data_IF_703052577470
#
_entry.id   IF_703052577470
#
_cell.length_a   1.000
_cell.length_b   1.000
_cell.length_c   1.000
_cell.angle_alpha   90.00
_cell.angle_beta   90.00
_cell.angle_gamma   90.00
#
_symmetry.space_group_name_H-M   'P 1'
#
loop_
_entity.id
_entity.type
_entity.pdbx_description
1 polymer ?
#
# COMPACT_ATOMS: atom_id res chain seq x y z
N UNK A 1 -26.70 18.33 -10.07
CA UNK A 1 -25.68 17.23 -9.80
C UNK A 1 -23.98 17.85 -10.02
N UNK A 2 -23.32 17.83 -9.23
CA UNK A 2 -21.85 18.68 -9.78
C UNK A 2 -21.01 17.27 -9.65
N UNK A 3 -20.99 16.60 -11.12
CA UNK A 3 -20.02 15.06 -10.92
C UNK A 3 -18.42 15.88 -10.78
N UNK A 4 -18.26 15.02 -9.96
CA UNK A 4 -16.20 15.44 -9.48
C UNK A 4 -16.25 14.96 -10.96
N UNK A 5 -15.50 15.25 -11.99
CA UNK A 5 -14.80 14.51 -12.90
C UNK A 5 -13.59 15.37 -12.87
N UNK A 6 -12.88 14.12 -11.36
CA UNK A 6 -11.23 14.33 -11.73
C UNK A 6 -10.92 13.67 -12.64
N UNK A 7 -10.79 13.97 -14.41
CA UNK A 7 -10.17 12.99 -14.98
C UNK A 7 -8.91 13.26 -14.87
N UNK A 8 -7.92 14.38 -14.35
CA UNK A 8 -6.56 14.41 -14.28
C UNK A 8 -5.98 13.67 -13.80
N UNK A 9 -6.76 12.37 -13.02
CA UNK A 9 -5.70 11.28 -12.52
C UNK A 9 -5.50 9.86 -14.27
N UNK A 10 -6.17 10.30 -14.56
CA UNK A 10 -5.95 9.28 -15.97
C UNK A 10 -5.62 8.96 -17.22
N UNK A 11 -5.20 10.65 -17.95
CA UNK A 11 -4.28 11.25 -18.28
C UNK A 11 -3.09 11.74 -18.34
N UNK A 12 -2.26 11.14 -18.72
CA UNK A 12 -0.54 12.14 -18.70
C UNK A 12 -0.89 13.35 -19.10
N UNK A 13 -1.25 14.37 -18.49
CA UNK A 13 -1.80 15.65 -19.28
C UNK A 13 -0.26 16.49 -19.46
N UNK A 14 0.69 16.26 -19.27
CA UNK A 14 2.12 17.10 -19.57
C UNK A 14 1.86 18.03 -18.74
N UNK A 15 0.95 17.93 -17.82
CA UNK A 15 1.06 19.79 -16.87
C UNK A 15 1.21 19.70 -15.71
N UNK A 16 1.44 18.33 -14.92
CA UNK A 16 2.00 18.33 -13.59
C UNK A 16 3.20 17.83 -13.77
N UNK A 17 3.66 18.50 -12.77
CA UNK A 17 5.39 18.04 -12.06
C UNK A 17 5.01 16.92 -11.06
N UNK A 18 5.42 15.89 -12.11
CA UNK A 18 5.81 14.71 -10.83
C UNK A 18 6.56 14.62 -10.19
N UNK A 19 7.38 15.77 -10.00
CA UNK A 19 8.73 15.52 -8.94
C UNK A 19 8.69 15.84 -8.15
N UNK A 20 8.71 15.36 -7.15
CA UNK A 20 8.72 15.94 -5.53
C UNK A 20 10.25 15.78 -4.84
N UNK A 21 9.90 17.13 -4.33
CA UNK A 21 11.33 17.56 -3.40
C UNK A 21 11.56 17.05 -2.03
N UNK A 22 11.76 15.75 -1.74
CA UNK A 22 12.07 14.85 -0.43
C UNK A 22 12.02 13.02 -1.05
N UNK A 23 12.00 12.74 0.06
CA UNK A 23 12.14 10.85 0.00
C UNK A 23 10.90 10.91 -0.66
N UNK A 24 10.76 9.16 -1.05
CA UNK A 24 8.91 8.60 -1.12
C UNK A 24 8.52 8.98 0.65
N UNK A 25 9.33 8.87 1.61
CA UNK A 25 8.86 9.26 3.13
C UNK A 25 8.21 10.22 3.63
N UNK A 26 9.34 11.42 3.29
CA UNK A 26 8.58 12.85 2.83
C UNK A 26 7.58 13.06 2.61
N UNK A 27 7.26 12.46 1.52
CA UNK A 27 5.69 12.62 0.66
C UNK A 27 4.67 12.48 1.34
N UNK A 28 4.78 10.97 1.90
CA UNK A 28 3.90 10.82 2.72
C UNK A 28 3.57 11.15 3.84
N UNK A 29 4.61 11.76 4.63
CA UNK A 29 4.49 12.55 6.11
C UNK A 29 4.09 13.80 5.51
N UNK A 30 4.12 14.22 4.79
CA UNK A 30 4.13 15.73 4.43
C UNK A 30 2.98 15.89 3.14
N UNK A 31 1.94 14.66 3.23
CA UNK A 31 1.19 14.93 2.36
C UNK A 31 0.03 15.98 2.97
N UNK A 32 -0.29 16.74 2.44
CA UNK A 32 -1.45 18.11 2.68
C UNK A 32 -2.93 17.46 3.59
N UNK A 33 -3.63 16.06 3.01
CA UNK A 33 -4.54 15.89 3.85
C UNK A 33 -4.01 14.49 5.19
N UNK A 34 -3.95 14.86 6.14
CA UNK A 34 -2.86 14.17 7.19
C UNK A 34 -4.17 12.77 7.31
N UNK A 35 -5.18 12.25 7.02
CA UNK A 35 -6.07 11.52 6.60
C UNK A 35 -5.83 10.09 6.06
N UNK A 36 -5.00 10.89 5.36
CA UNK A 36 -4.52 9.83 3.76
C UNK A 36 -3.76 9.11 3.99
N UNK A 37 -2.34 9.36 5.07
CA UNK A 37 -1.70 8.70 4.78
C UNK A 37 -0.74 8.59 6.54
N UNK A 38 -1.47 9.25 7.77
CA UNK A 38 -0.97 9.13 9.05
C UNK A 38 -1.10 7.96 9.40
N UNK A 39 -1.82 6.80 9.47
CA UNK A 39 -2.02 5.38 9.91
C UNK A 39 -0.84 5.15 9.56
N UNK A 40 -0.75 5.09 7.90
CA UNK A 40 0.27 4.50 7.38
C UNK A 40 1.78 4.88 7.60
N UNK A 41 2.24 6.17 7.93
CA UNK A 41 3.43 6.27 7.92
C UNK A 41 3.65 5.90 9.33
N UNK A 42 2.78 5.90 10.55
CA UNK A 42 2.76 5.57 11.64
C UNK A 42 3.35 3.91 11.90
N UNK A 43 3.08 3.17 11.22
CA UNK A 43 2.71 1.80 10.83
C UNK A 43 4.34 1.35 10.00
N UNK A 44 4.86 2.44 8.96
CA UNK A 44 6.10 2.49 8.75
C UNK A 44 6.95 2.72 9.61
N UNK A 45 6.99 3.47 10.42
CA UNK A 45 7.87 3.54 11.66
C UNK A 45 7.85 2.48 13.06
N UNK A 46 6.71 2.03 13.11
CA UNK A 46 6.40 1.30 13.85
C UNK A 46 6.97 -0.24 13.59
N UNK A 47 7.09 -0.84 12.15
CA UNK A 47 7.64 -1.55 11.62
C UNK A 47 9.13 -1.80 11.23
N UNK A 48 9.81 -0.68 11.65
CA UNK A 48 11.16 -0.33 11.59
C UNK A 48 11.06 -0.51 10.11
N UNK A 49 10.55 0.15 9.48
CA UNK A 49 10.96 0.21 7.53
C UNK A 49 11.45 1.65 7.35
N UNK A 50 11.73 2.55 8.16
CA UNK A 50 11.95 3.83 7.91
C UNK A 50 13.14 4.10 6.83
N UNK A 51 14.46 3.24 6.95
CA UNK A 51 15.50 3.16 6.33
C UNK A 51 14.86 2.72 4.28
N UNK A 52 14.35 2.01 4.58
CA UNK A 52 13.13 1.70 3.14
C UNK A 52 12.86 2.77 2.34
N UNK A 53 11.95 4.07 3.02
CA UNK A 53 11.43 4.67 2.53
C UNK A 53 12.33 5.84 2.22
N UNK A 54 13.45 5.87 2.87
CA UNK A 54 14.28 7.19 3.09
C UNK A 54 15.48 7.02 2.16
N UNK A 55 16.18 5.39 1.96
CA UNK A 55 17.13 5.44 1.42
C UNK A 55 17.20 4.08 0.40
N UNK A 56 16.15 3.63 0.10
CA UNK A 56 16.20 3.12 -0.72
C UNK A 56 15.02 3.20 -2.00
N UNK A 57 16.23 2.35 -3.45
CA UNK A 57 15.16 2.62 -4.71
C UNK A 57 14.35 1.87 -4.92
N UNK A 58 13.08 2.46 -4.81
CA UNK A 58 11.88 1.52 -4.62
C UNK A 58 10.72 2.22 -5.72
N UNK A 59 10.07 1.53 -5.61
CA UNK A 59 8.17 1.73 -6.36
C UNK A 59 7.39 1.34 -5.21
N UNK A 60 6.94 2.75 -4.97
CA UNK A 60 5.99 2.21 -3.20
C UNK A 60 4.03 2.44 -4.22
N UNK A 61 3.53 1.30 -4.35
CA UNK A 61 2.40 1.25 -4.16
C UNK A 61 1.53 1.84 -2.90
N UNK A 62 1.21 2.47 -2.55
CA UNK A 62 0.27 3.41 -1.30
C UNK A 62 -0.72 2.85 -1.14
N UNK A 63 -1.11 2.32 -0.01
CA UNK A 63 -2.43 2.26 0.51
C UNK A 63 -2.45 3.17 1.13
N UNK A 64 -4.05 3.70 1.33
CA UNK A 64 -4.38 4.72 2.05
C UNK A 64 -4.83 4.34 3.82
N UNK A 65 -4.86 5.06 4.79
CA UNK A 65 -5.68 4.87 6.08
C UNK A 65 -6.97 4.25 6.09
N UNK A 66 -7.72 4.88 4.82
CA UNK A 66 -8.75 3.77 4.94
C UNK A 66 -8.81 2.66 4.42
N UNK A 67 -7.69 2.04 3.87
CA UNK A 67 -7.92 0.53 3.07
C UNK A 67 -7.21 -0.20 4.71
N UNK A 68 -6.38 0.41 5.40
CA UNK A 68 -5.75 -0.08 6.64
C UNK A 68 -6.87 -0.35 7.64
N UNK A 69 -7.38 0.79 8.17
CA UNK A 69 -8.70 1.08 8.78
C UNK A 69 -10.14 -0.18 9.07
N UNK A 70 -10.17 -0.23 7.83
CA UNK A 70 -10.87 -1.31 6.63
C UNK A 70 -10.68 -2.58 7.31
N UNK A 71 -9.35 -3.19 7.20
CA UNK A 71 -8.62 -4.43 7.40
C UNK A 71 -8.43 -4.51 8.77
N UNK A 72 -8.03 -3.70 9.57
CA UNK A 72 -8.72 -3.55 11.11
C UNK A 72 -9.73 -3.42 11.92
N UNK A 73 -10.69 -2.85 11.37
CA UNK A 73 -12.20 -3.03 11.98
C UNK A 73 -12.80 -4.41 11.42
N UNK A 74 -12.17 -5.10 10.34
CA UNK A 74 -12.22 -6.46 10.12
C UNK A 74 -11.98 -7.63 11.26
N UNK A 75 -10.46 -7.19 11.23
CA UNK A 75 -10.14 -8.14 12.47
C UNK A 75 -10.47 -7.80 13.84
N UNK A 76 -11.22 -6.84 14.19
CA UNK A 76 -11.87 -6.42 15.25
C UNK A 76 -13.32 -7.10 15.35
N UNK A 77 -14.03 -7.23 14.25
CA UNK A 77 -15.04 -7.94 14.16
C UNK A 77 -14.57 -9.09 14.55
N UNK A 78 -14.01 -9.89 13.85
CA UNK A 78 -13.56 -11.16 14.22
C UNK A 78 -13.17 -11.72 16.01
N UNK A 79 -12.27 -10.73 16.59
CA UNK A 79 -12.03 -10.85 17.38
C UNK A 79 -13.23 -11.08 18.96
N UNK A 80 -14.00 -9.90 18.65
CA UNK A 80 -15.50 -9.46 19.39
C UNK A 80 -16.03 -10.81 18.90
N UNK A 81 -17.12 -10.75 17.87
CA UNK A 81 -17.57 -11.76 17.56
C UNK A 81 -17.68 -13.31 17.53
N UNK A 82 -16.21 -13.63 17.57
CA UNK A 82 -16.14 -15.23 17.48
C UNK A 82 -14.99 -15.40 18.51
N UNK A 83 -14.10 -14.59 18.71
CA UNK A 83 -13.67 -15.25 19.69
C UNK A 83 -14.05 -15.01 21.36
N UNK A 84 -14.61 -13.73 21.18
CA UNK A 84 -15.42 -12.90 22.87
C UNK A 84 -14.54 -12.00 23.16
N UNK A 85 -12.99 -12.02 22.29
CA UNK A 85 -11.87 -10.77 22.80
C UNK A 85 -12.12 -9.21 22.17
N UNK A 86 -11.43 -8.39 23.24
CA UNK A 86 -11.70 -7.00 22.88
C UNK A 86 -11.09 -6.64 21.52
N UNK A 87 -12.00 -5.54 20.74
CA UNK A 87 -11.49 -5.01 19.27
C UNK A 87 -9.82 -4.48 19.66
N UNK A 88 -9.72 -4.41 18.39
CA UNK A 88 -8.13 -3.48 18.54
C UNK A 88 -8.85 -1.76 18.48
N UNK A 89 -8.35 -1.08 19.47
CA UNK A 89 -8.03 0.29 19.71
C UNK A 89 -7.35 1.33 19.24
N UNK A 90 -6.00 0.50 19.01
CA UNK A 90 -4.30 1.11 18.81
C UNK A 90 -3.74 0.39 17.81
N UNK A 91 -3.38 0.44 16.60
CA UNK A 91 -2.70 -0.60 15.57
C UNK A 91 -1.52 -1.21 16.06
N UNK A 92 -1.08 -0.16 17.00
CA UNK A 92 0.37 -1.02 17.52
C UNK A 92 0.58 -2.27 18.34
N UNK A 93 -1.38 -2.30 18.31
CA UNK A 93 -1.85 -3.89 19.08
C UNK A 93 -1.82 -4.98 18.25
N UNK A 94 -1.11 -4.61 17.23
CA UNK A 94 -0.98 -5.70 15.91
C UNK A 94 0.50 -5.74 15.96
N UNK A 95 1.26 -6.73 15.98
CA UNK A 95 2.80 -6.57 16.28
C UNK A 95 3.48 -6.21 15.07
N UNK A 96 4.39 -5.78 15.26
CA UNK A 96 5.15 -4.74 14.30
C UNK A 96 5.59 -5.52 12.96
N UNK A 97 6.31 -7.24 13.45
CA UNK A 97 6.25 -8.01 12.72
C UNK A 97 5.55 -8.64 11.90
N UNK A 98 4.25 -8.47 11.85
CA UNK A 98 2.66 -8.39 10.86
C UNK A 98 2.58 -7.35 9.76
N UNK A 99 2.68 -5.76 10.51
CA UNK A 99 2.78 -5.05 9.51
C UNK A 99 4.12 -4.59 8.46
N UNK A 100 5.01 -5.10 8.97
CA UNK A 100 6.60 -5.29 7.93
C UNK A 100 6.19 -6.52 7.18
N UNK A 101 5.44 -7.30 7.51
CA UNK A 101 4.98 -8.52 6.44
C UNK A 101 4.07 -7.68 4.90
N UNK A 102 2.99 -7.26 5.79
CA UNK A 102 2.59 -6.62 4.91
C UNK A 102 2.25 -4.89 4.02
N UNK A 103 3.33 -4.05 4.71
CA UNK A 103 3.84 -3.54 4.08
C UNK A 103 5.16 -3.35 3.39
N UNK A 104 6.06 -4.86 3.43
CA UNK A 104 6.56 -5.27 2.41
C UNK A 104 6.09 -5.41 1.11
N UNK A 105 4.88 -6.15 0.85
CA UNK A 105 4.03 -6.12 -0.13
C UNK A 105 3.46 -5.09 -1.19
N UNK A 106 3.42 -4.12 -0.78
CA UNK A 106 3.57 -2.63 -1.21
C UNK A 106 4.41 -2.27 -2.10
N UNK A 107 6.24 -2.85 -1.59
CA UNK A 107 7.02 -1.98 -1.85
C UNK A 107 7.61 -3.45 -2.79
N UNK A 108 8.55 -2.41 -4.36
CA UNK A 108 8.81 -3.20 -5.60
C UNK A 108 10.22 -2.36 -5.56
N UNK A 109 11.44 -3.47 -5.24
CA UNK A 109 12.73 -2.66 -5.44
C UNK A 109 12.86 -2.03 -7.25
N UNK A 110 13.55 -0.89 -6.74
CA UNK A 110 13.29 -0.14 -8.50
C UNK A 110 12.57 0.90 -8.86
N UNK A 111 12.87 1.48 -9.82
CA UNK A 111 11.97 2.62 -10.44
C UNK A 111 11.25 2.46 -11.58
N UNK A 112 9.61 1.98 -11.21
CA UNK A 112 8.84 2.39 -12.41
C UNK A 112 7.84 2.83 -12.16
N UNK A 113 7.68 3.88 -13.41
CA UNK A 113 6.66 4.80 -13.49
C UNK A 113 5.88 3.96 -14.80
N UNK A 114 4.36 4.92 -14.76
CA UNK A 114 3.76 4.11 -15.96
C UNK A 114 4.08 3.53 -17.32
N UNK A 115 5.03 4.63 -17.41
CA UNK A 115 5.52 4.17 -19.43
C UNK A 115 6.30 2.70 -19.12
N UNK A 116 7.22 2.03 -17.83
CA UNK A 116 7.76 1.33 -17.71
C UNK A 116 7.25 -0.18 -17.59
N UNK A 117 5.98 -0.09 -16.95
CA UNK A 117 5.27 -1.34 -16.70
C UNK A 117 4.08 -1.68 -18.03
N UNK A 118 3.88 -3.15 -18.08
CA UNK A 118 3.92 -4.16 -19.26
C UNK A 118 2.15 -3.77 -19.45
N UNK A 119 1.48 -3.71 -20.22
CA UNK A 119 -0.25 -4.13 -20.44
C UNK A 119 -0.39 -4.98 -20.46
N UNK A 120 -1.76 -4.57 -19.24
CA UNK A 120 -2.70 -5.69 -18.47
C UNK A 120 -3.74 -5.81 -19.24
N UNK A 121 -4.74 -6.65 -19.90
CA UNK A 121 -6.27 -7.23 -20.19
C UNK A 121 -6.30 -8.45 -19.47
N UNK A 122 -7.54 -7.85 -18.69
CA UNK A 122 -8.19 -8.95 -17.56
C UNK A 122 -8.81 -9.88 -18.63
N UNK A 123 -9.12 -9.59 -19.63
CA UNK A 123 -9.98 -10.15 -20.81
C UNK A 123 -9.31 -10.72 -21.40
N UNK A 124 -7.89 -10.60 -21.84
CA UNK A 124 -6.86 -11.20 -22.90
C UNK A 124 -5.82 -10.97 -21.74
N UNK A 125 -5.47 -11.66 -20.77
CA UNK A 125 -4.45 -11.92 -19.66
C UNK A 125 -3.31 -13.02 -20.49
N UNK A 126 -3.50 -13.56 -21.49
CA UNK A 126 -2.53 -14.38 -22.60
C UNK A 126 -1.85 -13.83 -23.56
N UNK A 127 -2.73 -12.30 -23.98
CA UNK A 127 -1.82 -12.04 -24.77
C UNK A 127 -0.54 -10.43 -23.88
N UNK A 128 -1.56 -9.91 -23.27
CA UNK A 128 -1.65 -8.56 -22.24
C UNK A 128 -1.39 -8.94 -20.91
N UNK A 129 -0.20 -10.05 -20.26
CA UNK A 129 -0.71 -10.74 -18.60
C UNK A 129 -0.12 -9.31 -17.44
N UNK A 130 0.70 -8.51 -18.12
CA UNK A 130 0.96 -7.52 -17.27
C UNK A 130 2.58 -8.03 -17.24
N UNK A 131 3.43 -7.61 -15.92
CA UNK A 131 4.45 -8.22 -15.27
C UNK A 131 4.28 -8.78 -13.82
N UNK A 132 5.35 -9.88 -13.89
CA UNK A 132 5.48 -10.66 -12.13
C UNK A 132 6.95 -9.68 -12.28
N UNK A 133 6.83 -9.31 -10.74
CA UNK A 133 7.64 -8.33 -10.09
C UNK A 133 7.75 -8.90 -8.16
N UNK A 134 9.42 -8.84 -8.19
CA UNK A 134 9.10 -9.45 -6.51
C UNK A 134 8.54 -8.84 -5.42
N UNK A 135 7.92 -8.53 -4.68
CA UNK A 135 7.77 -7.65 -4.02
C UNK A 135 9.02 -7.65 -2.26
N UNK A 136 9.68 -6.29 -1.81
CA UNK A 136 10.23 -6.85 -0.92
C UNK A 136 10.04 -7.64 0.08
N UNK A 137 8.76 -8.27 0.37
CA UNK A 137 8.32 -9.61 1.02
C UNK A 137 8.78 -10.78 0.35
N UNK A 138 9.40 -10.43 -0.58
CA UNK A 138 9.86 -12.36 -1.40
C UNK A 138 8.74 -12.56 -2.21
N UNK A 139 7.55 -11.78 -2.20
CA UNK A 139 6.32 -12.67 -2.87
C UNK A 139 5.98 -12.01 -4.25
N UNK A 140 5.64 -12.74 -5.36
CA UNK A 140 5.54 -12.33 -6.74
C UNK A 140 4.25 -11.59 -6.94
N UNK A 141 4.14 -10.03 -7.12
CA UNK A 141 3.46 -9.57 -7.55
C UNK A 141 2.89 -9.54 -9.24
N UNK A 142 1.94 -8.87 -9.17
CA UNK A 142 1.75 -8.18 -11.02
C UNK A 142 1.75 -6.84 -11.00
N UNK A 143 2.53 -5.93 -12.09
CA UNK A 143 1.96 -4.93 -12.37
C UNK A 143 1.52 -5.21 -13.60
N UNK A 144 0.36 -4.33 -14.02
CA UNK A 144 0.16 -4.06 -15.21
C UNK A 144 -0.61 -2.90 -15.35
N UNK A 145 -0.68 -2.43 -16.97
CA UNK A 145 -1.50 -1.36 -17.34
C UNK A 145 -2.67 -1.37 -18.30
N UNK A 146 -3.46 -1.28 -17.30
CA UNK A 146 -5.00 -0.89 -18.50
C UNK A 146 -5.04 0.09 -19.29
N UNK A 147 -5.52 -0.43 -20.36
CA UNK A 147 -5.80 0.53 -21.86
C UNK A 147 -7.41 0.45 -21.61
N UNK A 148 -8.10 1.61 -21.39
CA UNK A 148 -9.55 1.30 -21.51
C UNK A 148 -9.36 1.73 -23.06
N UNK A 149 -10.93 1.46 -23.25
CA UNK A 149 -11.46 2.00 -24.77
C UNK A 149 -12.11 3.14 -24.69
N UNK A 150 -12.34 3.67 -26.14
CA UNK A 150 -12.60 5.24 -26.38
C UNK A 150 -13.46 5.29 -27.56
N UNK A 151 -14.63 5.75 -27.20
CA UNK A 151 -15.16 5.97 -28.56
C UNK A 151 -15.48 5.04 -29.76
N UNK A 152 -15.51 3.48 -29.42
CA UNK A 152 -15.47 2.34 -30.06
C UNK A 152 -14.14 1.72 -30.14
N UNK A 153 -12.95 2.40 -30.15
CA UNK A 153 -12.12 1.97 -30.16
C UNK A 153 -10.89 1.50 -29.17
N UNK A 154 -10.33 -0.16 -29.33
CA UNK A 154 -9.80 -0.44 -28.16
C UNK A 154 -8.41 -0.25 -28.24
N UNK A 155 -8.36 0.06 -26.68
CA UNK A 155 -7.00 0.84 -26.15
C UNK A 155 -7.16 2.12 -26.28
N UNK A 156 -7.74 2.54 -26.55
CA UNK A 156 -7.53 4.34 -27.66
C UNK A 156 -8.20 5.17 -26.15
N UNK A 157 -8.05 5.14 -24.75
CA UNK A 157 -8.80 5.45 -23.93
C UNK A 157 -7.46 5.70 -22.56
N UNK A 158 -8.25 6.15 -21.57
CA UNK A 158 -7.30 6.24 -20.31
C UNK A 158 -6.33 5.14 -20.36
N UNK A 159 -5.54 5.60 -19.22
CA UNK A 159 -4.41 3.97 -18.88
C UNK A 159 -4.40 4.00 -17.44
N UNK A 160 -4.41 3.16 -16.70
CA UNK A 160 -4.53 2.97 -15.01
C UNK A 160 -3.66 1.59 -14.83
N UNK A 161 -3.07 1.74 -13.99
CA UNK A 161 -2.19 0.98 -13.52
C UNK A 161 -3.20 -0.36 -12.55
N UNK A 162 -3.18 -1.25 -12.67
CA UNK A 162 -3.40 -2.50 -11.69
C UNK A 162 -2.16 -3.10 -10.77
N UNK A 163 -2.00 -2.83 -9.39
CA UNK A 163 -1.16 -3.61 -8.62
C UNK A 163 -1.78 -4.71 -8.10
N UNK A 164 -1.61 -6.12 -8.30
CA UNK A 164 -1.77 -7.27 -7.66
C UNK A 164 -1.14 -8.35 -7.39
N UNK A 165 -1.94 -8.98 -6.09
CA UNK A 165 -1.56 -9.98 -5.63
C UNK A 165 -2.29 -11.25 -6.31
N UNK A 166 -1.07 -12.12 -6.65
CA UNK A 166 -1.17 -13.00 -7.27
C UNK A 166 -1.42 -15.02 -6.47
N UNK A 167 -2.65 -15.40 -6.55
CA UNK A 167 -2.92 -16.25 -6.04
C UNK A 167 -2.41 -17.66 -6.31
N UNK A 168 -2.26 -17.35 -8.00
CA UNK A 168 -1.80 -18.30 -8.89
C UNK A 168 -1.72 -17.55 -10.49
N UNK A 169 -0.39 -17.63 -11.12
CA UNK A 169 0.16 -17.27 -12.00
C UNK A 169 -0.45 -18.10 -13.39
N UNK A 170 -0.78 -19.48 -13.30
CA UNK A 170 -1.26 -20.21 -14.07
C UNK A 170 -2.60 -20.16 -14.45
N UNK A 171 -3.21 -19.68 -13.93
CA UNK A 171 -4.25 -19.08 -13.68
C UNK A 171 -4.74 -17.36 -14.15
N UNK A 172 -3.80 -16.86 -13.61
CA UNK A 172 -4.32 -15.61 -13.48
C UNK A 172 -5.03 -15.37 -12.39
N UNK A 173 -5.25 -15.84 -11.31
CA UNK A 173 -6.12 -15.66 -10.55
C UNK A 173 -5.35 -14.41 -9.49
N UNK A 174 -5.98 -13.24 -9.46
CA UNK A 174 -5.56 -12.06 -8.95
C UNK A 174 -6.44 -11.38 -8.23
N UNK A 175 -5.73 -10.62 -6.80
CA UNK A 175 -6.96 -9.55 -6.17
C UNK A 175 -6.20 -8.48 -6.23
N UNK A 176 -6.78 -8.03 -7.24
CA UNK A 176 -6.53 -6.20 -7.96
C UNK A 176 -6.32 -4.89 -7.23
N UNK A 177 -5.56 -4.21 -6.98
CA UNK A 177 -5.42 -2.73 -6.44
C UNK A 177 -5.68 -1.75 -7.33
N UNK A 178 -6.75 -1.25 -7.81
CA UNK A 178 -6.47 -0.34 -8.94
C UNK A 178 -5.68 1.23 -8.45
N UNK A 179 -4.89 1.79 -8.98
CA UNK A 179 -4.38 2.67 -8.43
C UNK A 179 -4.90 3.99 -9.03
N UNK A 180 -5.14 4.93 -8.35
CA UNK A 180 -5.66 6.78 -8.41
C UNK A 180 -4.96 7.73 -8.89
N UNK A 181 -3.79 7.49 -8.08
CA UNK A 181 -2.58 8.15 -8.62
C UNK A 181 -1.39 8.59 -8.90
N UNK A 182 -0.62 7.99 -9.90
CA UNK A 182 0.74 7.53 -10.87
C UNK A 182 1.59 8.21 -10.39
N UNK A 183 2.81 7.85 -10.68
CA UNK A 183 4.17 8.64 -11.01
C UNK A 183 4.71 9.80 -9.97
N UNK A 184 4.17 9.61 -8.99
CA UNK A 184 4.58 11.02 -8.14
C UNK A 184 6.00 10.10 -7.72
N UNK A 185 7.12 11.65 -7.99
CA UNK A 185 8.79 10.99 -8.38
C UNK A 185 9.63 11.73 -7.46
N UNK A 186 9.68 11.29 -5.82
CA UNK A 186 10.40 11.64 -4.69
C UNK A 186 11.95 11.18 -5.60
N UNK A 187 12.90 11.81 -4.99
CA UNK A 187 14.34 11.60 -4.91
C UNK A 187 14.58 9.82 -5.13
N UNK A 188 14.24 8.95 -4.25
CA UNK A 188 14.76 7.98 -4.00
C UNK A 188 13.90 7.14 -4.69
N UNK A 189 12.87 7.65 -5.43
CA UNK A 189 11.31 6.20 -5.52
C UNK A 189 10.08 6.59 -6.81
N UNK A 190 9.26 5.56 -6.66
CA UNK A 190 8.11 6.30 -7.68
C UNK A 190 6.91 5.77 -6.56
N UNK A 191 5.58 6.69 -6.41
CA UNK A 191 4.56 6.52 -5.69
C UNK A 191 3.63 6.35 -6.46
N UNK A 192 2.93 5.31 -6.25
CA UNK A 192 1.37 5.07 -7.21
C UNK A 192 0.80 4.74 -5.78
N UNK A 193 -0.73 6.20 -5.79
CA UNK A 193 -1.55 5.75 -4.50
C UNK A 193 -2.66 5.17 -4.90
N UNK A 194 -3.26 3.79 -4.38
CA UNK A 194 -3.90 3.09 -4.61
C UNK A 194 -5.14 3.24 -3.90
N UNK A 195 -6.65 3.45 -4.68
CA UNK A 195 -7.76 3.73 -4.76
C UNK A 195 -8.61 3.11 -3.65
N UNK A 196 -8.78 4.01 -2.69
CA UNK A 196 -9.38 3.29 -1.23
C UNK A 196 -10.60 2.47 -1.07
N UNK A 197 -11.48 2.66 -2.82
CA UNK A 197 -12.47 1.29 -3.05
C UNK A 197 -12.25 0.25 -2.98
N UNK A 198 -12.35 -0.19 -2.44
CA UNK A 198 -12.53 -2.06 -3.35
C UNK A 198 -11.29 -2.34 -2.58
N UNK A 199 -10.46 -2.43 -2.05
CA UNK A 199 -9.20 -3.03 -1.62
C UNK A 199 -8.98 -2.53 -0.05
N UNK A 200 -8.92 -3.70 0.18
CA UNK A 200 -8.74 -4.65 1.32
C UNK A 200 -6.81 -4.04 1.74
N UNK A 201 -6.19 -3.90 2.99
CA UNK A 201 -4.88 -3.54 2.93
C UNK A 201 -4.55 -5.11 3.71
N UNK A 202 -3.53 -5.43 2.87
CA UNK A 202 -3.12 -6.75 2.61
C UNK A 202 -3.77 -7.95 1.57
N UNK A 203 -4.60 -7.16 0.52
CA UNK A 203 -5.08 -7.55 -0.37
C UNK A 203 -6.11 -8.61 -0.04
N UNK A 204 -5.22 -9.50 1.01
CA UNK A 204 -6.89 -10.62 1.52
C UNK A 204 -6.51 -10.36 2.93
N UNK A 205 -8.26 -9.51 3.25
CA UNK A 205 -8.19 -9.51 4.76
C UNK A 205 -8.64 -10.75 5.39
N UNK A 206 -8.56 -11.60 4.84
CA UNK A 206 -9.15 -12.81 5.88
C UNK A 206 -7.58 -13.56 6.47
N UNK A 207 -6.47 -13.35 5.37
CA UNK A 207 -5.19 -13.94 5.88
C UNK A 207 -4.14 -12.49 6.55
N UNK A 208 -4.61 -11.54 5.93
CA UNK A 208 -4.42 -10.40 7.29
C UNK A 208 -4.72 -10.62 8.95
N UNK A 209 -6.13 -10.84 8.99
CA UNK A 209 -6.96 -11.10 10.27
C UNK A 209 -6.23 -12.57 10.73
N UNK A 210 -6.22 -13.68 10.50
CA UNK A 210 -5.00 -14.84 10.68
C UNK A 210 -3.60 -14.40 10.96
N UNK A 211 -3.25 -13.88 10.10
CA UNK A 211 -1.42 -13.51 10.77
C UNK A 211 -1.61 -12.57 11.73
N UNK A 212 -2.50 -11.66 12.09
CA UNK A 212 -2.32 -10.77 13.08
C UNK A 212 -2.93 -11.54 14.54
N UNK A 213 -3.74 -12.52 14.08
CA UNK A 213 -3.89 -13.47 15.47
C UNK A 213 -3.05 -14.19 15.59
N UNK A 214 -2.24 -15.15 14.92
CA UNK A 214 -1.39 -16.00 14.67
C UNK A 214 -0.25 -15.43 15.46
N UNK A 215 0.17 -14.20 15.13
CA UNK A 215 1.29 -13.62 15.96
C UNK A 215 0.79 -13.09 17.29
N UNK A 216 -0.79 -13.12 18.00
CA UNK A 216 -0.85 -12.70 19.29
C UNK A 216 -1.10 -10.84 18.72
N UNK A 217 -2.35 -10.58 19.77
CA UNK A 217 -2.88 -9.46 19.42
C UNK A 217 -2.30 -8.86 21.08
N UNK A 218 -1.53 -7.74 21.07
CA UNK A 218 -1.30 -6.99 22.36
C UNK A 218 -2.11 -6.57 23.28
N UNK A 219 -2.13 -6.73 24.44
CA UNK A 219 -2.89 -5.28 25.05
C UNK A 219 -2.88 -4.12 24.82
N UNK A 220 -3.65 -3.62 25.72
CA UNK A 220 -3.30 -1.79 25.38
C UNK A 220 -2.23 -1.32 26.15
N UNK A 221 -1.75 -2.22 27.38
CA UNK A 221 -1.41 -2.33 28.59
C UNK A 221 0.19 -2.12 27.71
N UNK A 222 0.05 -3.33 27.38
CA UNK A 222 1.67 -4.06 26.48
C UNK A 222 2.12 -2.87 25.44
N UNK A 223 1.02 -2.30 25.13
CA UNK A 223 1.39 -1.11 24.14
C UNK A 223 1.82 0.31 24.50
N UNK A 224 1.42 0.65 25.78
CA UNK A 224 1.95 1.70 26.59
C UNK A 224 3.50 1.34 27.43
N UNK A 225 3.52 -0.04 27.60
CA UNK A 225 4.58 -0.46 28.44
C UNK A 225 5.99 -0.50 27.20
N UNK A 226 5.33 -0.92 26.01
CA UNK A 226 6.32 -1.05 24.93
C UNK A 226 7.12 0.74 24.50
N UNK A 227 6.15 1.46 24.61
CA UNK A 227 6.24 2.78 23.84
C UNK A 227 7.41 3.46 24.82
N UNK A 228 6.57 3.13 26.47
CA UNK A 228 7.87 4.11 27.45
C UNK A 228 9.16 3.56 27.64
N UNK A 229 9.16 1.69 27.27
CA UNK A 229 10.60 1.39 26.77
C UNK A 229 11.30 1.90 25.76
N UNK A 230 10.86 2.59 24.75
CA UNK A 230 11.24 2.55 23.42
C UNK A 230 12.00 4.27 23.42
N UNK A 231 11.06 4.98 24.34
CA UNK A 231 11.27 6.58 24.47
C UNK A 231 12.25 6.89 25.28
N UNK A 232 12.35 5.54 26.65
CA UNK A 232 14.13 5.78 27.47
C UNK A 232 15.08 4.94 26.88
N UNK A 233 15.27 4.12 26.10
CA UNK A 233 16.28 3.86 25.38
C UNK A 233 16.78 4.76 24.46
N UNK A 234 15.89 5.40 23.57
CA UNK A 234 15.86 6.89 22.90
C UNK A 234 16.60 7.96 23.22
N UNK A 235 16.54 8.52 24.87
CA UNK A 235 16.82 9.25 25.31
C UNK A 235 18.29 9.00 25.87
N UNK A 236 18.71 7.58 25.87
CA UNK A 236 19.86 7.46 26.20
C UNK A 236 20.77 7.32 25.56
N UNK A 237 20.40 6.97 24.33
CA UNK A 237 21.28 6.97 22.39
C UNK A 237 21.48 8.50 22.30
N UNK A 238 20.33 9.60 22.77
CA UNK A 238 20.68 11.16 22.39
C UNK A 238 21.40 12.04 23.45
N UNK A 239 21.87 11.13 23.86
CA UNK A 239 22.68 11.42 25.10
C UNK A 239 24.48 10.54 25.19
N UNK A 240 24.96 10.12 24.00
CA UNK A 240 26.21 9.29 23.87
C UNK A 240 26.74 9.86 22.56
#
# INVERSE_FOLDING_TARGET
>A
AIGCQNDDYLQDGGKHNPYYNGTVLDYLEQHPDKHYFSDLVEMIHYAGMDSVFQNGEITFFAPTDWSIRFSVDYLSKKLYFTMGEDSVRDLRQIKPEVWKEFLSMYVIPGKYCLKDIPQLDTAAVSAYPGGAYYSLAGKPMNMGVVYYDASGVKYAGPRQILYSYVNDFASMDMINAYVASCDIQPFNGVVHVIRFTNHNFGFDRDVFVQKAIGAGILSLEEVKRREKEYLVRKKEEDRL
#
